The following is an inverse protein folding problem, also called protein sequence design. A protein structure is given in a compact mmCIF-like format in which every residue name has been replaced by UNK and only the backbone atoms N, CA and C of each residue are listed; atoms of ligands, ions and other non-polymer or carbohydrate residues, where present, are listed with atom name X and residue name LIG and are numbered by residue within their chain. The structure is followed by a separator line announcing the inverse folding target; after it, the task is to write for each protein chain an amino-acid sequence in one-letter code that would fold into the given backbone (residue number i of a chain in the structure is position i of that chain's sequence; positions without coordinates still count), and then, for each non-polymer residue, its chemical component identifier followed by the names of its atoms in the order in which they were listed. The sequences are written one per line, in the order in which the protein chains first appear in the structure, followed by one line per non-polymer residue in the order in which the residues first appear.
data_IF_596873025262
#
_entry.id   IF_596873025262
#
_cell.length_a   1.000
_cell.length_b   1.000
_cell.length_c   1.000
_cell.angle_alpha   90.00
_cell.angle_beta   90.00
_cell.angle_gamma   90.00
#
_symmetry.space_group_name_H-M   'P 1'
#
loop_
_entity.id
_entity.type
_entity.pdbx_description
1 polymer ?
#
# COMPACT_ATOMS: atom_id res chain seq x y z
N UNK A 1 16.63 32.66 -8.29
CA UNK A 1 15.83 32.65 -6.65
C UNK A 1 15.34 30.57 -6.90
N UNK A 2 16.21 30.23 -5.98
CA UNK A 2 15.72 28.62 -5.87
C UNK A 2 14.46 28.28 -5.25
N UNK A 3 13.73 27.43 -6.18
CA UNK A 3 12.64 26.87 -5.82
C UNK A 3 12.38 25.98 -5.01
N UNK A 4 12.10 25.72 -3.79
CA UNK A 4 12.18 24.72 -2.49
C UNK A 4 10.79 24.41 -2.49
N UNK A 5 10.58 23.03 -2.80
CA UNK A 5 9.36 22.32 -2.26
C UNK A 5 9.25 21.44 -0.64
N UNK A 6 8.12 22.24 -0.03
CA UNK A 6 8.06 21.48 1.58
C UNK A 6 6.71 20.57 1.23
N UNK A 7 6.68 19.44 1.53
CA UNK A 7 5.74 18.81 1.94
C UNK A 7 5.31 18.50 3.61
N UNK A 8 3.96 18.76 4.12
CA UNK A 8 4.15 19.22 5.29
C UNK A 8 2.87 17.77 5.12
N UNK A 9 3.30 16.29 5.92
CA UNK A 9 2.88 14.94 5.57
C UNK A 9 1.70 14.99 7.14
N UNK A 10 1.26 16.02 7.51
CA UNK A 10 0.65 15.88 8.96
C UNK A 10 -0.39 14.70 8.89
N UNK A 11 -0.94 14.31 7.50
CA UNK A 11 -1.88 13.01 7.67
C UNK A 11 -1.37 11.81 6.99
N UNK A 12 0.27 12.20 6.93
CA UNK A 12 1.14 11.22 5.96
C UNK A 12 1.46 10.80 4.61
N UNK A 13 1.66 9.77 3.82
CA UNK A 13 1.94 10.18 2.95
C UNK A 13 1.73 9.00 2.02
N UNK A 14 0.89 9.15 0.41
CA UNK A 14 0.95 8.20 -0.61
C UNK A 14 1.46 8.83 -1.86
N UNK A 15 0.76 8.00 -2.54
CA UNK A 15 1.18 7.79 -4.54
C UNK A 15 0.19 9.35 -4.69
N UNK A 16 -1.10 8.58 -4.78
CA UNK A 16 -1.82 9.22 -5.08
C UNK A 16 -2.25 10.93 -4.97
N UNK A 17 -2.27 10.96 -2.98
CA UNK A 17 -1.86 12.30 -2.32
C UNK A 17 -1.04 13.06 -3.02
N UNK A 18 0.19 12.50 -3.22
CA UNK A 18 1.76 13.37 -3.57
C UNK A 18 1.15 13.85 -4.84
N UNK A 19 0.69 13.02 -5.85
CA UNK A 19 0.25 13.73 -6.88
C UNK A 19 -1.12 14.30 -7.15
N UNK A 20 -1.55 14.42 -6.06
CA UNK A 20 -2.90 15.32 -6.12
C UNK A 20 -2.34 17.03 -5.96
N UNK A 21 -1.42 16.84 -4.27
CA UNK A 21 -0.90 18.21 -4.03
C UNK A 21 -0.20 18.81 -4.85
N UNK A 22 0.71 18.47 -5.89
CA UNK A 22 1.58 18.33 -7.14
C UNK A 22 0.38 19.07 -7.99
N UNK A 23 -0.55 18.65 -8.14
CA UNK A 23 -1.00 19.52 -9.12
C UNK A 23 -2.50 20.57 -8.74
N UNK A 24 -2.51 20.54 -7.58
CA UNK A 24 -3.23 21.46 -6.62
C UNK A 24 -1.98 22.65 -6.68
N UNK A 25 -0.90 22.37 -6.43
CA UNK A 25 0.49 23.77 -6.43
C UNK A 25 0.63 24.40 -8.22
N UNK A 26 0.23 23.21 -8.65
CA UNK A 26 0.29 23.98 -10.59
C UNK A 26 0.72 23.13 -11.27
N UNK A 27 1.14 21.75 -10.94
CA UNK A 27 1.54 20.63 -11.82
C UNK A 27 0.91 21.04 -13.21
N UNK A 28 1.10 20.81 -14.57
CA UNK A 28 0.44 20.93 -15.65
C UNK A 28 -0.18 19.54 -15.99
N UNK A 29 -2.02 19.62 -15.35
CA UNK A 29 -2.46 18.38 -15.85
C UNK A 29 -2.54 17.72 -17.32
N UNK A 30 -2.56 18.72 -17.89
CA UNK A 30 -2.22 17.94 -19.82
C UNK A 30 -1.31 17.77 -19.67
N UNK A 31 -0.07 17.81 -19.65
CA UNK A 31 1.37 17.60 -19.89
C UNK A 31 1.41 15.87 -18.99
N UNK A 32 0.47 16.22 -18.11
CA UNK A 32 0.76 14.70 -16.93
C UNK A 32 0.15 13.70 -17.64
N UNK A 33 -1.70 13.87 -18.50
CA UNK A 33 -2.37 12.77 -18.54
C UNK A 33 -1.44 12.39 -20.18
N UNK A 34 -1.18 13.55 -20.70
CA UNK A 34 -0.67 13.05 -22.25
C UNK A 34 0.81 11.95 -22.01
N UNK A 35 1.90 12.82 -21.25
CA UNK A 35 2.41 11.61 -20.79
C UNK A 35 2.53 10.17 -20.23
N UNK A 36 1.36 10.20 -19.13
CA UNK A 36 1.08 8.90 -18.92
C UNK A 36 0.37 8.41 -20.13
N UNK A 37 -0.37 8.53 -20.75
CA UNK A 37 -1.16 8.00 -22.02
C UNK A 37 0.00 7.31 -23.16
N UNK A 38 1.42 7.56 -22.67
CA UNK A 38 2.50 7.30 -23.72
C UNK A 38 3.55 5.36 -22.84
N UNK A 39 2.41 5.33 -21.48
CA UNK A 39 3.14 4.28 -20.97
C UNK A 39 2.33 2.76 -21.49
N UNK A 40 3.65 1.98 -21.49
CA UNK A 40 3.04 0.86 -22.53
C UNK A 40 2.96 -0.38 -21.33
N UNK A 41 1.70 0.23 -20.99
CA UNK A 41 0.73 -1.02 -19.67
C UNK A 41 -0.02 -1.18 -20.52
N UNK A 42 -0.22 -2.57 -20.44
CA UNK A 42 -1.43 -3.33 -21.54
C UNK A 42 -2.49 -3.60 -20.63
N UNK A 43 -2.45 -3.47 -19.55
CA UNK A 43 -3.87 -3.39 -18.89
C UNK A 43 -4.80 -2.61 -18.88
N UNK A 44 -5.48 -2.41 -19.04
CA UNK A 44 -6.75 -1.24 -18.82
C UNK A 44 -6.63 -0.66 -17.51
N UNK A 45 -6.51 1.08 -17.45
CA UNK A 45 -6.66 1.69 -16.36
C UNK A 45 -7.52 3.08 -17.03
N UNK A 46 -8.17 3.82 -15.93
CA UNK A 46 -8.46 4.86 -16.02
C UNK A 46 -7.97 5.88 -14.75
N UNK A 47 -7.64 7.14 -15.59
CA UNK A 47 -6.89 8.15 -14.67
C UNK A 47 -8.07 9.35 -14.27
N UNK A 48 -8.84 9.24 -12.84
CA UNK A 48 -9.93 10.32 -12.72
C UNK A 48 -8.93 11.69 -12.13
N UNK A 49 -8.97 12.55 -12.02
CA UNK A 49 -8.70 13.95 -11.71
C UNK A 49 -9.38 14.80 -11.26
N UNK A 50 -10.61 14.93 -10.16
CA UNK A 50 -11.39 15.71 -9.92
C UNK A 50 -11.16 16.54 -8.30
N UNK A 51 -12.16 17.30 -8.20
CA UNK A 51 -12.16 18.41 -7.13
C UNK A 51 -13.38 17.24 -5.92
N UNK A 52 -12.86 17.28 -4.97
CA UNK A 52 -13.49 16.56 -3.86
C UNK A 52 -13.71 17.49 -2.32
N UNK A 53 -14.36 17.15 -1.77
CA UNK A 53 -14.61 17.89 -0.19
C UNK A 53 -14.43 16.89 0.53
N UNK A 54 -12.48 16.93 1.22
CA UNK A 54 -12.30 16.27 2.36
C UNK A 54 -11.75 17.28 3.47
N UNK A 55 -12.83 17.07 4.56
CA UNK A 55 -13.07 17.63 6.22
C UNK A 55 -13.38 19.49 5.49
N UNK A 56 -14.17 19.35 4.69
CA UNK A 56 -14.53 20.80 4.14
C UNK A 56 -14.25 21.45 3.30
N UNK A 57 -12.87 21.00 3.06
CA UNK A 57 -11.78 21.67 2.57
C UNK A 57 -12.11 21.16 0.80
N UNK A 58 -11.39 21.93 -0.40
CA UNK A 58 -11.46 21.53 -1.48
C UNK A 58 -10.12 21.27 -2.17
N UNK A 59 -9.86 20.18 -2.07
CA UNK A 59 -8.74 19.37 -3.01
C UNK A 59 -9.03 18.44 -3.88
N UNK A 60 -7.67 18.79 -4.44
CA UNK A 60 -7.49 17.65 -5.65
C UNK A 60 -7.37 16.06 -5.04
N UNK A 61 -8.15 15.06 -6.18
CA UNK A 61 -8.22 13.97 -5.77
C UNK A 61 -7.46 13.31 -7.09
N UNK A 62 -6.64 12.65 -6.93
CA UNK A 62 -6.07 11.54 -7.87
C UNK A 62 -6.05 10.25 -8.20
N UNK A 63 -6.93 9.64 -8.69
CA UNK A 63 -7.05 7.98 -8.06
C UNK A 63 -6.75 7.06 -9.96
N UNK A 64 -6.02 6.08 -9.53
CA UNK A 64 -5.83 5.25 -11.07
C UNK A 64 -7.42 3.98 -10.52
N UNK A 65 -7.74 3.77 -11.90
CA UNK A 65 -8.90 3.22 -11.38
C UNK A 65 -8.93 1.86 -12.64
N UNK A 66 -8.72 0.68 -12.02
CA UNK A 66 -8.95 -0.49 -12.89
C UNK A 66 -10.02 -1.29 -12.79
N UNK A 67 -10.05 -1.80 -13.81
CA UNK A 67 -11.78 -2.37 -14.26
C UNK A 67 -11.70 -3.99 -13.27
N UNK A 68 -11.00 -4.39 -12.64
CA UNK A 68 -11.48 -5.27 -11.17
C UNK A 68 -11.67 -4.62 -9.97
N UNK A 69 -11.98 -3.26 -10.20
CA UNK A 69 -11.81 -2.40 -8.90
C UNK A 69 -13.88 -2.00 -8.85
N UNK A 70 -14.62 -3.13 -8.22
CA UNK A 70 -15.90 -2.12 -7.71
C UNK A 70 -16.37 -1.34 -7.58
N UNK A 71 -17.58 -0.59 -7.42
CA UNK A 71 -17.72 0.46 -6.96
C UNK A 71 -17.52 0.70 -5.82
N UNK A 72 -17.14 0.41 -5.08
CA UNK A 72 -16.56 0.52 -3.63
C UNK A 72 -14.31 0.78 -3.52
N UNK A 73 -14.23 1.86 -4.06
CA UNK A 73 -12.22 2.24 -4.30
C UNK A 73 -12.30 3.87 -3.98
N UNK A 74 -13.06 3.90 -3.02
CA UNK A 74 -12.00 4.30 -1.99
C UNK A 74 -11.58 3.82 -0.75
N UNK A 75 -10.73 3.84 0.02
CA UNK A 75 -9.62 3.13 0.72
C UNK A 75 -10.70 3.30 2.14
N UNK A 76 -11.83 2.57 1.76
CA UNK A 76 -12.98 2.94 2.66
C UNK A 76 -12.16 2.38 4.41
N UNK A 77 -12.28 3.00 5.28
CA UNK A 77 -12.22 3.02 6.68
C UNK A 77 -12.21 1.49 6.76
N UNK A 78 -13.22 1.59 6.32
CA UNK A 78 -14.77 0.12 6.39
C UNK A 78 -13.63 -1.09 5.96
N UNK A 79 -12.75 -1.17 4.57
CA UNK A 79 -11.74 -1.93 3.43
C UNK A 79 -10.65 -2.19 4.82
N UNK A 80 -10.14 -0.90 5.68
CA UNK A 80 -8.67 -0.92 6.33
C UNK A 80 -9.06 -1.60 7.72
N UNK A 81 -10.61 -1.68 8.11
CA UNK A 81 -10.62 -1.91 9.89
C UNK A 81 -12.07 -3.32 9.67
N UNK A 82 -12.64 -3.33 8.49
CA UNK A 82 -13.37 -4.36 8.47
C UNK A 82 -14.97 -3.87 9.11
N UNK A 83 -15.91 -4.52 8.97
CA UNK A 83 -17.22 -4.12 9.49
C UNK A 83 -16.97 -4.23 11.57
N UNK A 84 -17.13 -2.82 11.61
CA UNK A 84 -17.89 -2.84 12.91
C UNK A 84 -19.07 -2.99 12.63
N UNK A 85 -19.47 -4.56 13.16
CA UNK A 85 -20.85 -4.82 13.61
C UNK A 85 -21.21 -3.80 14.85
N UNK A 86 -22.17 -2.32 15.34
CA UNK A 86 -22.76 -2.11 16.30
C UNK A 86 -23.96 -2.71 16.37
N UNK A 87 -24.00 -3.73 17.14
CA UNK A 87 -24.87 -4.26 17.73
C UNK A 87 -25.70 -3.58 18.63
N UNK A 88 -26.31 -2.41 18.17
CA UNK A 88 -27.62 -1.98 17.99
C UNK A 88 -28.47 -2.99 19.28
N UNK A 89 -28.05 -3.33 20.69
CA UNK A 89 -29.37 -3.86 21.33
C UNK A 89 -30.22 -2.83 22.19
N UNK A 90 -30.84 -2.78 21.26
CA UNK A 90 -33.09 -2.18 21.84
C UNK A 90 -33.07 -3.36 22.86
N UNK A 91 -32.75 -2.13 24.30
CA UNK A 91 -33.46 -3.35 25.22
C UNK A 91 -35.33 -3.42 24.96
N UNK A 92 -36.07 -4.06 24.78
CA UNK A 92 -37.75 -3.81 25.08
C UNK A 92 -37.46 -4.82 26.28
N UNK A 93 -37.80 -4.29 26.95
CA UNK A 93 -38.38 -4.81 28.23
C UNK A 93 -39.65 -5.50 28.31
N UNK A 94 -39.93 -6.97 28.57
CA UNK A 94 -41.11 -7.31 29.28
C UNK A 94 -41.10 -8.60 29.55
N UNK A 95 -41.78 -8.78 30.87
CA UNK A 95 -42.21 -9.67 31.82
C UNK A 95 -41.87 -11.40 31.68
N UNK A 96 -41.39 -11.63 33.12
CA UNK A 96 -41.18 -12.41 33.89
C UNK A 96 -41.69 -14.14 32.99
N UNK A 97 -41.02 -15.16 33.15
CA UNK A 97 -41.38 -16.50 33.74
C UNK A 97 -40.32 -17.25 34.05
N UNK A 98 -40.49 -18.29 35.46
CA UNK A 98 -39.89 -18.80 35.89
C UNK A 98 -40.64 -20.21 35.93
N UNK A 99 -38.98 -20.48 35.40
CA UNK A 99 -39.22 -21.95 35.45
C UNK A 99 -38.08 -22.75 35.51
N UNK A 100 -37.57 -22.94 37.27
CA UNK A 100 -36.46 -23.77 37.57
C UNK A 100 -36.44 -25.10 37.37
N UNK A 101 -35.32 -25.99 36.71
CA UNK A 101 -35.15 -27.63 36.78
C UNK A 101 -33.33 -27.61 37.14
N UNK A 102 -33.37 -27.92 38.06
CA UNK A 102 -32.30 -28.79 38.78
C UNK A 102 -31.95 -30.13 38.15
N UNK A 103 -30.83 -30.37 37.73
CA UNK A 103 -30.59 -31.35 37.25
C UNK A 103 -29.01 -31.80 37.79
N UNK A 104 -28.33 -32.14 38.80
CA UNK A 104 -26.46 -33.12 39.28
C UNK A 104 -27.04 -33.97 38.20
N UNK A 105 -25.95 -33.95 37.80
CA UNK A 105 -24.89 -35.48 36.85
C UNK A 105 -23.85 -35.25 36.99
N UNK A 106 -22.91 -36.01 38.34
CA UNK A 106 -21.89 -36.66 38.47
C UNK A 106 -21.72 -37.65 37.74
N UNK A 107 -20.66 -38.10 36.81
CA UNK A 107 -19.74 -38.77 36.19
C UNK A 107 -18.48 -39.36 36.11
N UNK A 108 -17.79 -39.54 37.17
CA UNK A 108 -16.65 -39.88 36.76
C UNK A 108 -16.53 -41.02 36.30
N UNK A 109 -15.51 -41.10 35.11
CA UNK A 109 -15.19 -42.82 34.62
C UNK A 109 -13.56 -42.56 34.42
N UNK A 110 -12.69 -42.84 35.11
CA UNK A 110 -11.75 -43.23 34.72
C UNK A 110 -11.09 -44.68 34.40
N UNK A 111 -10.64 -44.71 32.73
CA UNK A 111 -10.31 -45.82 32.39
C UNK A 111 -9.08 -45.64 31.83
N UNK A 112 -8.14 -46.13 32.35
CA UNK A 112 -6.96 -46.84 31.92
C UNK A 112 -6.81 -48.51 31.10
N UNK A 113 -6.06 -48.46 29.58
CA UNK A 113 -5.67 -50.28 29.04
C UNK A 113 -4.86 -49.32 28.14
N UNK A 114 -4.03 -50.02 28.36
CA UNK A 114 -3.17 -51.23 27.42
C UNK A 114 -3.25 -51.25 26.08
N UNK A 115 -1.59 -51.37 25.58
CA UNK A 115 -0.60 -50.72 24.55
C UNK A 115 -1.73 -52.62 23.72
N UNK A 116 -1.30 -52.77 22.30
CA UNK A 116 -1.76 -53.57 21.55
C UNK A 116 -0.49 -52.82 19.72
N UNK A 117 0.44 -53.18 19.81
CA UNK A 117 1.02 -53.24 18.83
C UNK A 117 0.32 -54.53 17.91
N UNK A 118 0.02 -53.84 16.66
CA UNK A 118 0.21 -54.91 15.33
C UNK A 118 0.63 -54.20 14.12
N UNK A 119 1.62 -54.59 13.74
CA UNK A 119 2.02 -54.63 12.43
C UNK A 119 1.48 -55.35 11.48
N UNK A 120 0.77 -54.68 10.32
CA UNK A 120 0.65 -54.80 9.27
C UNK A 120 0.88 -54.35 7.83
N UNK A 121 1.94 -54.69 7.32
CA UNK A 121 2.95 -54.24 6.06
C UNK A 121 1.44 -54.83 4.85
N UNK A 122 0.86 -53.20 4.16
CA UNK A 122 0.02 -53.66 3.06
C UNK A 122 0.73 -52.47 2.17
N UNK A 123 1.47 -53.26 1.23
CA UNK A 123 2.31 -52.17 -0.07
C UNK A 123 0.90 -52.15 -1.33
N UNK A 124 0.65 -51.06 -1.48
CA UNK A 124 -0.47 -50.95 -2.63
C UNK A 124 0.08 -50.05 -2.81
N UNK A 125 0.70 -50.13 -4.67
CA UNK A 125 1.19 -49.18 -5.25
C UNK A 125 -0.04 -49.05 -6.15
N UNK A 126 -0.60 -47.94 -6.03
CA UNK A 126 -1.23 -47.04 -7.35
C UNK A 126 -1.19 -45.77 -7.51
N UNK A 127 0.01 -46.04 -8.93
CA UNK A 127 0.07 -44.80 -9.98
C UNK A 127 -0.82 -43.99 -10.11
N UNK A 128 -1.37 -42.76 -9.64
CA UNK A 128 -2.26 -42.36 -10.56
C UNK A 128 -1.67 -40.96 -10.17
N UNK A 129 -1.03 -40.18 -11.64
CA UNK A 129 -0.55 -39.46 -12.92
C UNK A 129 -1.91 -38.85 -12.64
N UNK A 130 -2.57 -37.52 -11.73
CA UNK A 130 -3.73 -36.66 -12.01
C UNK A 130 -2.70 -35.52 -12.21
N UNK A 131 -2.22 -35.53 -13.59
CA UNK A 131 -2.11 -33.96 -14.42
C UNK A 131 -2.99 -33.13 -14.37
N UNK A 132 -2.64 -32.63 -12.69
CA UNK A 132 -3.82 -30.97 -12.64
C UNK A 132 -2.95 -29.99 -13.33
N UNK A 133 -2.75 -29.90 -14.30
CA UNK A 133 -2.39 -28.53 -14.94
C UNK A 133 -3.67 -27.40 -14.66
N UNK A 134 -3.93 -26.67 -13.52
CA UNK A 134 -4.11 -25.53 -12.98
C UNK A 134 -2.96 -24.67 -12.89
N UNK A 135 -3.15 -24.35 -14.20
CA UNK A 135 -2.94 -22.64 -14.77
C UNK A 135 -4.09 -21.93 -14.35
N UNK A 136 -3.60 -21.83 -12.41
CA UNK A 136 -3.67 -20.49 -11.91
C UNK A 136 -2.56 -19.42 -12.69
N UNK A 137 -3.47 -18.34 -13.71
CA UNK A 137 -2.81 -17.55 -13.94
C UNK A 137 -2.25 -16.06 -12.56
N UNK A 138 -1.29 -16.63 -11.78
CA UNK A 138 -1.01 -16.00 -10.87
C UNK A 138 -0.43 -15.04 -11.57
N UNK A 139 -1.03 -13.47 -11.31
CA UNK A 139 -0.84 -12.31 -12.03
C UNK A 139 0.70 -12.51 -11.20
N UNK A 140 1.95 -12.60 -12.20
CA UNK A 140 3.14 -12.56 -11.61
C UNK A 140 3.49 -10.90 -11.35
N UNK A 141 3.99 -10.48 -10.16
CA UNK A 141 4.40 -9.16 -9.66
C UNK A 141 5.64 -8.71 -10.40
N UNK A 142 5.84 -7.33 -11.17
CA UNK A 142 6.02 -7.14 -11.90
C UNK A 142 7.65 -6.79 -11.48
N UNK A 143 8.99 -7.66 -11.92
CA UNK A 143 10.26 -6.95 -11.59
C UNK A 143 10.65 -5.48 -12.12
N UNK A 144 11.53 -4.84 -11.22
CA UNK A 144 12.68 -3.63 -11.17
C UNK A 144 13.01 -3.54 -12.39
N UNK A 145 13.23 -4.30 -12.87
CA UNK A 145 13.22 -3.73 -14.78
C UNK A 145 12.78 -3.40 -15.68
N UNK A 146 11.32 -4.30 -15.77
CA UNK A 146 10.24 -4.44 -16.37
C UNK A 146 9.91 -2.79 -16.03
N UNK A 147 9.56 -2.34 -14.88
CA UNK A 147 9.11 -1.25 -14.91
C UNK A 147 9.96 -0.19 -15.37
N UNK A 148 11.43 -0.01 -14.90
CA UNK A 148 12.37 0.49 -15.22
C UNK A 148 11.80 0.88 -17.22
N UNK A 149 11.79 -0.33 -18.18
CA UNK A 149 11.34 -0.84 -19.29
C UNK A 149 10.14 0.18 -19.55
N UNK A 150 9.26 0.02 -18.95
CA UNK A 150 8.11 1.20 -18.66
C UNK A 150 8.16 2.63 -19.04
N UNK A 151 9.06 2.77 -17.98
CA UNK A 151 9.10 4.20 -18.00
C UNK A 151 10.47 4.66 -19.13
N UNK A 152 11.11 3.96 -19.60
CA UNK A 152 12.62 4.36 -20.75
C UNK A 152 11.50 4.53 -21.86
N UNK A 153 10.46 3.41 -22.21
CA UNK A 153 9.68 3.87 -23.42
C UNK A 153 8.75 4.60 -23.51
N UNK A 154 8.41 5.47 -22.64
CA UNK A 154 7.71 6.56 -22.66
C UNK A 154 8.03 8.13 -22.85
N UNK A 155 6.95 8.49 -23.14
CA UNK A 155 7.47 10.19 -23.50
C UNK A 155 7.41 11.23 -22.20
N UNK A 156 8.19 10.32 -21.05
CA UNK A 156 8.71 10.67 -19.89
C UNK A 156 10.03 12.07 -20.27
N UNK A 157 10.40 12.92 -19.92
CA UNK A 157 11.53 13.75 -19.61
C UNK A 157 12.65 12.98 -19.42
N UNK A 158 13.77 12.82 -19.27
CA UNK A 158 15.00 12.63 -18.66
C UNK A 158 14.83 12.72 -16.99
N UNK A 159 14.63 13.73 -17.00
CA UNK A 159 14.35 14.46 -15.53
C UNK A 159 13.47 13.39 -14.86
N UNK A 160 12.20 13.57 -15.20
CA UNK A 160 11.32 12.89 -14.71
C UNK A 160 11.35 11.18 -14.76
N UNK A 161 12.35 10.71 -15.71
CA UNK A 161 12.75 9.05 -15.81
C UNK A 161 13.32 9.10 -14.94
N UNK A 162 14.75 9.85 -14.36
CA UNK A 162 15.63 9.94 -13.36
C UNK A 162 14.59 9.95 -12.14
N UNK A 163 14.10 10.72 -11.86
CA UNK A 163 13.14 10.97 -10.11
C UNK A 163 12.17 9.18 -10.55
N UNK A 164 11.46 8.67 -10.80
CA UNK A 164 10.86 7.90 -11.23
C UNK A 164 11.77 6.33 -10.83
N UNK A 165 12.85 6.32 -11.72
CA UNK A 165 14.12 5.45 -11.15
C UNK A 165 14.07 4.99 -10.01
N UNK A 166 15.01 6.43 -9.38
CA UNK A 166 14.87 6.90 -8.21
C UNK A 166 14.01 6.40 -7.48
N UNK A 167 12.71 6.66 -7.16
CA UNK A 167 11.88 6.23 -6.27
C UNK A 167 11.40 4.09 -6.41
N UNK A 168 11.58 4.37 -7.77
CA UNK A 168 11.59 2.65 -7.94
C UNK A 168 12.83 1.74 -7.30
N UNK A 169 14.01 2.10 -7.00
CA UNK A 169 15.28 1.80 -7.03
C UNK A 169 15.23 2.03 -5.61
N UNK A 170 14.88 2.68 -4.25
CA UNK A 170 14.25 2.33 -3.45
C UNK A 170 13.31 1.68 -2.78
N UNK A 171 12.18 1.51 -3.48
CA UNK A 171 11.14 0.37 -3.39
C UNK A 171 11.50 -0.79 -3.00
N UNK A 172 12.45 -1.35 -4.50
CA UNK A 172 13.22 -2.16 -4.85
C UNK A 172 13.72 -2.82 -3.84
N UNK A 173 14.94 -1.90 -3.29
CA UNK A 173 15.71 -2.12 -2.26
C UNK A 173 15.01 -2.55 -0.62
N UNK A 174 14.02 -2.04 -0.63
CA UNK A 174 13.04 -2.20 0.45
C UNK A 174 12.86 -3.51 0.86
N UNK A 175 11.99 -4.10 -0.65
CA UNK A 175 11.06 -4.80 -0.86
C UNK A 175 12.30 -6.51 -0.76
N UNK A 176 13.80 -6.06 -1.52
CA UNK A 176 14.97 -7.17 -1.17
C UNK A 176 14.95 -7.48 0.01
N UNK A 177 14.98 -6.31 0.97
CA UNK A 177 15.10 -6.14 2.52
C UNK A 177 14.35 -6.83 3.11
N UNK A 178 12.86 -7.02 2.87
CA UNK A 178 11.99 -7.52 3.44
C UNK A 178 11.88 -9.00 3.30
N UNK A 179 12.36 -9.30 2.45
CA UNK A 179 11.91 -10.74 1.83
C UNK A 179 13.21 -11.36 1.37
N UNK A 180 14.35 -10.47 2.25
CA UNK A 180 15.60 -11.53 2.09
C UNK A 180 16.22 -11.79 0.90
N UNK A 181 16.37 -10.96 -0.02
CA UNK A 181 15.91 -11.62 -1.75
C UNK A 181 17.18 -10.95 -2.03
N UNK A 182 17.51 -10.94 -3.20
CA UNK A 182 18.81 -9.87 -4.00
C UNK A 182 17.16 -8.85 -4.49
N UNK A 183 17.73 -7.82 -5.06
CA UNK A 183 17.25 -6.30 -5.56
C UNK A 183 16.86 -6.97 -6.72
N UNK A 184 17.80 -7.61 -7.66
CA UNK A 184 17.46 -8.20 -8.62
C UNK A 184 16.47 -9.44 -9.33
N UNK A 185 15.55 -10.04 -7.98
CA UNK A 185 14.88 -10.87 -7.95
C UNK A 185 13.56 -10.47 -7.17
N UNK A 186 13.32 -9.40 -6.77
CA UNK A 186 12.14 -8.91 -6.16
C UNK A 186 10.96 -8.95 -7.57
N UNK A 187 10.13 -9.44 -7.03
CA UNK A 187 8.69 -9.52 -7.79
C UNK A 187 7.74 -8.47 -6.75
N UNK A 188 7.10 -6.94 -7.26
CA UNK A 188 6.26 -6.55 -6.93
C UNK A 188 5.05 -6.83 -6.93
N UNK A 189 4.32 -7.40 -5.30
CA UNK A 189 3.09 -7.76 -5.42
C UNK A 189 1.89 -6.75 -5.22
N UNK A 190 2.80 -5.63 -4.77
CA UNK A 190 1.82 -4.67 -3.91
C UNK A 190 2.15 -3.16 -5.24
N UNK A 191 3.88 -2.87 -5.25
CA UNK A 191 4.00 -1.53 -6.01
C UNK A 191 4.27 -1.98 -7.29
N UNK A 192 4.35 -3.38 -7.98
CA UNK A 192 4.25 -4.09 -9.37
C UNK A 192 2.43 -3.84 -9.86
N UNK A 193 1.92 -2.93 -8.84
CA UNK A 193 0.58 -2.71 -9.34
C UNK A 193 0.55 -1.66 -10.49
N UNK A 194 -0.67 -1.68 -11.44
CA UNK A 194 -0.54 -0.90 -12.15
C UNK A 194 -0.84 0.87 -11.67
N UNK A 195 -1.74 0.63 -10.53
CA UNK A 195 -1.57 2.06 -9.47
C UNK A 195 -0.52 2.93 -9.39
N UNK A 196 0.18 1.87 -8.64
CA UNK A 196 1.57 2.01 -8.03
C UNK A 196 2.54 2.40 -8.99
N UNK A 197 2.80 2.02 -10.15
CA UNK A 197 3.57 2.46 -11.62
C UNK A 197 3.17 4.14 -12.14
N UNK A 198 1.99 3.85 -12.02
CA UNK A 198 1.29 5.21 -12.88
C UNK A 198 1.43 6.51 -11.37
N UNK A 199 1.17 6.38 -10.20
CA UNK A 199 1.52 7.52 -8.82
C UNK A 199 3.06 7.38 -9.15
N UNK A 200 4.10 6.44 -9.36
CA UNK A 200 5.36 6.73 -9.40
C UNK A 200 5.80 7.73 -10.74
N UNK A 201 5.29 7.27 -12.15
CA UNK A 201 5.17 8.51 -13.00
C UNK A 201 4.82 9.67 -12.87
N UNK A 202 3.48 9.94 -12.23
CA UNK A 202 3.00 10.80 -11.77
C UNK A 202 3.21 11.31 -11.02
N UNK A 203 3.58 11.49 -9.68
CA UNK A 203 4.97 12.09 -9.36
C UNK A 203 5.93 12.84 -9.57
N UNK A 204 6.92 11.78 -10.46
CA UNK A 204 8.26 11.75 -11.41
C UNK A 204 7.56 13.13 -12.21
N UNK A 205 6.68 12.82 -13.04
CA UNK A 205 6.64 13.95 -14.21
C UNK A 205 6.13 15.31 -13.88
N UNK A 206 4.71 15.16 -12.52
CA UNK A 206 4.66 16.57 -12.10
C UNK A 206 6.01 17.42 -10.90
N UNK A 207 6.64 16.86 -10.65
CA UNK A 207 8.39 17.11 -9.85
C UNK A 207 8.77 17.88 -11.14
N UNK A 208 9.21 16.99 -11.87
CA UNK A 208 9.61 17.34 -12.74
C UNK A 208 8.91 18.72 -13.96
N UNK A 209 7.83 18.60 -14.13
CA UNK A 209 7.11 20.15 -14.76
C UNK A 209 7.15 21.20 -13.87
N UNK A 210 7.39 21.41 -12.45
CA UNK A 210 6.87 21.89 -11.57
C UNK A 210 8.43 23.18 -11.51
N UNK A 211 9.78 21.80 -11.65
CA UNK A 211 11.08 22.84 -12.14
C UNK A 211 11.30 23.13 -10.37
N UNK A 212 11.61 22.02 -9.85
CA UNK A 212 11.69 22.76 -8.25
C UNK A 212 13.62 21.87 -8.27
N UNK A 213 14.09 23.12 -7.66
CA UNK A 213 15.62 22.84 -7.17
C UNK A 213 15.76 21.94 -5.54
N UNK A 214 14.63 21.82 -4.99
CA UNK A 214 15.00 20.93 -3.71
C UNK A 214 13.62 20.38 -3.04
N UNK A 215 13.87 19.69 -2.35
CA UNK A 215 12.91 19.14 -1.61
C UNK A 215 12.73 18.75 -0.39
N UNK A 216 11.52 19.40 0.63
CA UNK A 216 11.92 19.02 2.10
C UNK A 216 10.82 18.31 2.94
N UNK A 217 11.36 17.44 3.28
CA UNK A 217 10.42 17.20 4.37
C UNK A 217 11.23 16.89 5.79
N UNK A 218 10.54 16.88 6.64
CA UNK A 218 10.68 17.75 8.00
C UNK A 218 10.19 16.11 8.86
N UNK A 219 9.14 15.47 8.78
CA UNK A 219 8.97 14.33 9.43
C UNK A 219 7.53 14.04 8.60
N UNK A 220 7.14 12.67 9.00
CA UNK A 220 6.31 12.06 8.17
C UNK A 220 5.22 11.56 9.77
N UNK A 221 4.31 11.64 9.37
CA UNK A 221 3.41 11.03 9.95
C UNK A 221 2.53 9.82 9.86
N UNK A 222 2.54 8.76 11.00
CA UNK A 222 2.22 7.77 10.78
C UNK A 222 1.02 7.43 12.40
N UNK A 223 0.55 6.39 11.34
CA UNK A 223 -0.67 5.65 12.69
C UNK A 223 -0.23 4.90 13.62
N UNK A 224 -1.02 3.57 14.04
CA UNK A 224 -0.77 2.77 14.85
C UNK A 224 -1.33 1.99 14.35
N UNK A 225 -1.32 0.23 14.81
CA UNK A 225 -2.28 -0.64 14.53
C UNK A 225 -1.77 -1.82 14.01
N UNK A 226 -2.71 -2.39 12.65
CA UNK A 226 -1.54 -2.94 11.59
C UNK A 226 -3.29 -2.91 10.56
N UNK A 227 -2.45 -3.48 9.40
CA UNK A 227 -3.15 -2.95 7.86
C UNK A 227 -3.26 -4.60 7.58
N UNK A 228 -4.40 -4.96 6.35
CA UNK A 228 -4.69 -6.12 5.69
C UNK A 228 -4.25 -5.72 4.60
N UNK A 229 -3.03 -6.99 4.03
CA UNK A 229 -2.91 -6.39 2.65
C UNK A 229 -2.37 -8.07 1.43
N UNK A 230 -2.17 -8.42 0.83
CA UNK A 230 -1.69 -9.13 0.22
C UNK A 230 -0.57 -10.48 0.83
N UNK A 231 0.18 -9.65 1.92
CA UNK A 231 0.92 -10.44 2.63
C UNK A 231 0.39 -10.89 4.17
N UNK A 232 -1.12 -10.47 4.00
CA UNK A 232 -1.92 -10.76 5.14
C UNK A 232 -2.14 -9.63 6.54
N UNK A 233 -1.70 -9.49 7.59
CA UNK A 233 -2.03 -8.30 8.86
C UNK A 233 -0.87 -8.31 9.04
N UNK A 234 0.11 -7.32 8.75
CA UNK A 234 1.10 -6.36 9.10
C UNK A 234 0.91 -5.72 10.42
N UNK A 235 1.96 -5.04 10.70
CA UNK A 235 1.84 -3.96 11.75
C UNK A 235 2.45 -2.86 10.62
N UNK A 236 1.87 -1.50 11.89
CA UNK A 236 2.18 -0.29 10.91
C UNK A 236 3.26 0.62 12.22
N UNK A 237 4.32 0.72 11.28
CA UNK A 237 4.13 1.16 10.24
C UNK A 237 4.91 -0.37 9.19
N UNK A 238 4.36 -0.63 8.52
CA UNK A 238 4.97 -2.24 7.12
C UNK A 238 6.56 -1.81 7.11
N UNK A 239 6.53 -3.10 7.20
CA UNK A 239 7.54 -3.48 7.14
C UNK A 239 8.67 -2.87 6.35
N UNK A 240 8.26 -2.30 4.78
CA UNK A 240 8.68 -1.72 3.49
C UNK A 240 9.36 -0.52 3.72
N UNK A 241 7.94 1.00 4.52
CA UNK A 241 8.09 1.48 5.16
C UNK A 241 9.35 1.41 5.90
N UNK A 242 9.61 0.78 7.16
CA UNK A 242 10.61 0.34 8.35
C UNK A 242 11.79 0.62 6.97
N UNK A 243 11.97 -0.40 6.24
CA UNK A 243 13.31 -0.36 5.85
C UNK A 243 13.67 1.15 5.06
N UNK A 244 12.89 1.53 4.40
CA UNK A 244 12.95 2.95 3.94
C UNK A 244 12.97 3.70 4.65
N UNK A 245 12.47 4.30 5.88
CA UNK A 245 12.94 5.36 7.45
C UNK A 245 14.08 5.19 7.65
N UNK A 246 14.68 3.76 7.70
CA UNK A 246 15.89 3.23 8.61
C UNK A 246 17.10 3.49 7.51
N UNK A 247 16.92 3.22 6.12
CA UNK A 247 17.67 3.20 5.26
C UNK A 247 18.36 4.54 4.78
N UNK A 248 17.57 5.79 4.77
CA UNK A 248 17.55 7.22 4.09
C UNK A 248 17.02 7.44 5.33
N UNK A 249 16.87 7.46 6.70
CA UNK A 249 17.08 8.60 7.92
C UNK A 249 15.83 9.21 7.78
N UNK A 250 14.75 8.79 7.62
CA UNK A 250 13.33 9.75 7.53
C UNK A 250 12.93 9.40 9.37
N UNK A 251 12.21 10.47 9.51
CA UNK A 251 11.69 11.33 10.74
C UNK A 251 10.72 10.93 10.45
N UNK A 252 10.10 10.38 11.89
CA UNK A 252 8.81 9.66 12.15
C UNK A 252 8.54 10.33 12.95
N UNK A 253 6.90 10.94 13.09
CA UNK A 253 5.86 11.24 14.56
C UNK A 253 4.42 10.08 14.30
N UNK A 254 4.32 9.23 15.35
CA UNK A 254 3.17 8.75 15.51
C UNK A 254 2.06 9.36 15.89
N UNK A 255 0.98 9.32 15.33
CA UNK A 255 -0.50 9.60 15.64
C UNK A 255 -1.09 8.62 16.18
N UNK A 256 -2.11 9.28 17.36
CA UNK A 256 -3.23 8.13 18.08
C UNK A 256 -4.50 8.39 16.89
N UNK A 257 -3.91 7.39 16.05
CA UNK A 257 -5.22 7.35 14.61
C UNK A 257 -4.47 5.73 14.26
N UNK A 258 -5.83 4.90 14.64
CA UNK A 258 -5.31 3.34 13.91
C UNK A 258 -5.57 3.70 12.32
N UNK A 259 -4.89 2.55 11.79
CA UNK A 259 -4.64 2.88 10.20
C UNK A 259 -3.11 2.90 9.66
N UNK A 260 -2.95 2.96 8.08
CA UNK A 260 -1.41 3.47 7.93
C UNK A 260 -1.60 4.97 7.00
N UNK A 261 -1.05 5.80 7.95
CA UNK A 261 -1.00 6.85 6.76
C UNK A 261 0.11 7.21 6.04
N UNK A 262 1.51 6.02 6.06
CA UNK A 262 2.68 6.38 4.94
C UNK A 262 2.39 5.28 4.44
N UNK A 263 2.31 5.52 3.10
CA UNK A 263 2.38 3.91 2.28
C UNK A 263 3.77 3.67 2.01
N UNK A 264 4.34 2.59 1.65
CA UNK A 264 5.50 1.95 0.75
C UNK A 264 6.13 3.54 -0.27
N UNK A 265 5.32 3.33 -1.10
CA UNK A 265 5.47 4.53 -2.49
C UNK A 265 5.21 5.79 -2.02
N UNK A 266 4.74 6.26 -0.83
CA UNK A 266 4.84 7.65 -0.30
C UNK A 266 6.49 7.40 0.41
N UNK A 267 6.38 6.42 1.37
CA UNK A 267 7.90 6.34 1.94
C UNK A 267 9.37 6.93 0.91
N UNK A 268 8.65 6.04 -0.08
CA UNK A 268 10.00 6.08 -1.38
C UNK A 268 10.28 6.91 -1.88
N UNK A 269 8.98 7.94 -2.36
CA UNK A 269 8.68 9.18 -2.42
C UNK A 269 9.63 10.19 -1.94
N UNK A 270 9.49 10.18 -0.72
CA UNK A 270 10.09 11.08 0.30
C UNK A 270 11.81 10.39 0.13
N UNK A 271 11.82 9.61 0.66
CA UNK A 271 13.29 8.97 0.40
C UNK A 271 14.01 9.27 -0.87
N UNK A 272 13.15 9.24 -2.00
CA UNK A 272 14.12 9.47 -3.04
C UNK A 272 13.89 10.81 -3.84
N UNK A 273 13.23 12.23 -3.30
CA UNK A 273 13.63 13.16 -3.31
C UNK A 273 14.06 14.23 -2.22
N UNK A 274 14.13 14.12 -1.36
CA UNK A 274 14.24 14.79 0.06
C UNK A 274 15.84 15.18 -0.36
N UNK A 275 15.70 16.93 -0.54
CA UNK A 275 17.26 17.34 -0.18
C UNK A 275 17.33 18.18 1.00
N UNK A 276 16.63 18.27 1.66
CA UNK A 276 16.68 18.57 3.49
C UNK A 276 15.21 18.19 4.43
N UNK A 277 16.02 18.08 5.66
CA UNK A 277 15.16 17.51 6.11
C UNK A 277 14.70 18.86 7.25
N UNK A 278 15.22 20.12 6.86
CA UNK A 278 15.26 21.20 7.78
C UNK A 278 14.55 22.62 7.15
N UNK A 279 13.42 22.86 7.69
CA UNK A 279 12.77 24.26 7.35
C UNK A 279 13.82 25.66 7.15
N UNK A 280 14.19 26.49 6.07
CA UNK A 280 14.82 27.74 6.01
C UNK A 280 14.16 28.47 7.01
N UNK A 281 14.82 29.16 7.35
CA UNK A 281 14.58 30.44 8.54
C UNK A 281 13.43 31.28 7.76
N UNK A 282 13.80 31.16 7.06
CA UNK A 282 12.39 32.35 6.23
C UNK A 282 12.26 31.91 4.95
N UNK A 283 10.89 31.30 4.73
CA UNK A 283 10.72 31.29 2.94
C UNK A 283 9.38 31.70 2.97
N UNK A 284 9.29 32.45 1.28
CA UNK A 284 8.14 32.79 0.84
C UNK A 284 7.06 32.01 0.04
N UNK A 285 5.92 31.88 0.74
CA UNK A 285 5.18 31.25 0.67
C UNK A 285 4.21 31.53 -1.06
#
# INVERSE_FOLDING_TARGET
MSRQLYFECASGISGDMTVAALLDLGADEKTLRETLGTLPIEEPYEIHISRVKKSSLDVCDFLVKLPQDGEFLDHDMEYLHGHLHEHDHEHESEAAHDHGHDHDHDHDHDHSHDRHDHDHGHTHSHGHEHDHSHTHAHAHGRGPDEIRGIFAASSMTDGAKAIANRILQVLAEAEAAVHGTDVSLVHFHEAGAVDSIIDIAATAICLDNLAVDGVIFTELCEGHGSVRCQHGLLPIPVPAVTKIATAHGLKFRFLPVEGELVTPTGAAIAAATITSDTLPAAMKI
#
